data_IF_874872000482
#
_entry.id   IF_874872000482
#
_cell.length_a   1.000
_cell.length_b   1.000
_cell.length_c   1.000
_cell.angle_alpha   90.00
_cell.angle_beta   90.00
_cell.angle_gamma   90.00
#
_symmetry.space_group_name_H-M   'P 1'
#
loop_
_entity.id
_entity.type
_entity.pdbx_description
1 polymer ?
#
# COMPACT_ATOMS: atom_id res chain seq x y z
N UNK A 1 -3.80 -2.47 -9.95
CA UNK A 1 -4.64 -3.54 -8.92
C UNK A 1 -2.73 -3.83 -8.41
N UNK A 2 -2.72 -3.50 -6.82
CA UNK A 2 -1.31 -4.11 -6.35
C UNK A 2 -1.01 -5.17 -5.42
N UNK A 3 0.19 -6.06 -5.74
CA UNK A 3 -0.10 -7.43 -5.82
C UNK A 3 1.26 -7.63 -5.31
N UNK A 4 1.49 -8.67 -3.96
CA UNK A 4 2.68 -8.55 -3.23
C UNK A 4 3.03 -9.89 -2.73
N UNK A 5 4.37 -10.39 -2.20
CA UNK A 5 4.58 -11.68 -1.39
C UNK A 5 3.96 -11.69 -0.29
N UNK A 6 2.99 -12.90 0.39
CA UNK A 6 2.50 -13.10 1.27
C UNK A 6 3.70 -12.93 2.35
N UNK A 7 2.86 -12.39 3.47
CA UNK A 7 4.46 -12.85 4.61
C UNK A 7 3.66 -14.06 5.44
N UNK A 8 4.01 -14.76 6.06
CA UNK A 8 3.55 -15.78 6.99
C UNK A 8 3.65 -15.01 8.45
N UNK A 9 2.93 -15.40 8.87
CA UNK A 9 1.91 -14.41 10.46
C UNK A 9 1.47 -13.36 10.16
N UNK A 10 1.20 -12.45 8.89
CA UNK A 10 0.92 -11.56 9.08
C UNK A 10 -0.79 -11.38 9.18
N UNK A 11 -1.56 -10.41 10.33
CA UNK A 11 -2.57 -10.48 10.49
C UNK A 11 -3.36 -9.27 9.66
N UNK A 12 -2.29 -8.62 8.62
CA UNK A 12 -2.70 -7.52 7.22
C UNK A 12 -1.36 -6.89 7.17
N UNK A 13 -2.05 -5.81 6.40
CA UNK A 13 -0.91 -4.62 5.84
C UNK A 13 -1.59 -3.45 5.69
N UNK A 14 -0.77 -2.28 5.60
CA UNK A 14 -0.59 -1.08 5.42
C UNK A 14 -0.30 -0.68 4.42
N UNK A 15 -1.04 -0.20 3.34
CA UNK A 15 -1.13 0.22 1.93
C UNK A 15 -0.69 1.57 2.21
N UNK A 16 0.39 2.31 1.74
CA UNK A 16 0.61 3.88 1.12
C UNK A 16 0.89 4.30 0.14
N UNK A 17 -0.08 5.64 -0.28
CA UNK A 17 0.51 6.13 -1.79
C UNK A 17 0.55 7.63 -1.69
N UNK A 18 1.38 7.70 -2.88
CA UNK A 18 1.91 9.40 -3.16
C UNK A 18 2.37 9.35 -4.55
N UNK A 19 2.00 11.04 -4.97
CA UNK A 19 1.97 10.81 -6.38
C UNK A 19 3.81 11.55 -6.86
N UNK A 20 4.40 11.33 -5.79
CA UNK A 20 6.14 11.62 -6.26
C UNK A 20 6.38 10.40 -5.29
N UNK A 21 7.92 10.23 -5.82
CA UNK A 21 8.73 9.16 -5.56
C UNK A 21 8.98 9.52 -3.91
N UNK A 22 9.02 8.49 -2.76
CA UNK A 22 9.07 8.72 -1.66
C UNK A 22 9.63 7.31 -1.19
N UNK A 23 10.21 7.22 0.32
CA UNK A 23 11.08 6.26 0.68
C UNK A 23 10.87 5.89 2.15
N UNK A 24 10.57 7.24 2.99
CA UNK A 24 9.79 6.94 4.47
C UNK A 24 8.86 7.09 4.38
N UNK A 25 7.93 6.33 5.40
CA UNK A 25 6.14 6.86 5.31
C UNK A 25 5.93 7.63 6.82
N UNK A 26 7.55 8.24 7.23
CA UNK A 26 6.92 8.72 8.37
C UNK A 26 6.18 10.01 8.38
N UNK A 27 4.63 9.74 9.10
CA UNK A 27 3.60 11.22 8.86
C UNK A 27 2.93 10.50 7.95
N UNK A 28 3.23 9.62 7.14
CA UNK A 28 1.58 9.55 6.13
C UNK A 28 0.66 8.45 6.98
N UNK A 29 -0.50 8.65 6.57
CA UNK A 29 -1.48 7.78 6.96
C UNK A 29 -1.56 6.81 5.99
N UNK A 30 -2.06 5.53 6.25
CA UNK A 30 -2.40 4.45 5.09
C UNK A 30 -3.35 4.97 4.40
N UNK A 31 -3.60 4.73 3.28
CA UNK A 31 -5.02 5.05 1.95
C UNK A 31 -5.76 3.52 2.22
N UNK A 32 -5.87 1.97 2.98
CA UNK A 32 -6.03 0.89 3.42
C UNK A 32 -5.72 -0.51 3.81
N UNK A 33 -5.82 -0.57 4.63
CA UNK A 33 -6.10 -2.08 5.61
C UNK A 33 -6.03 -3.34 5.38
N UNK A 34 -5.57 -3.78 4.02
CA UNK A 34 -5.95 -5.03 3.62
C UNK A 34 -5.48 -5.97 4.44
N UNK A 35 -6.50 -7.38 4.50
CA UNK A 35 -6.04 -8.40 5.36
C UNK A 35 -5.38 -9.40 4.39
N UNK A 36 -4.92 -9.41 3.25
CA UNK A 36 -4.90 -10.38 2.14
C UNK A 36 -3.82 -9.64 1.19
N UNK A 37 -2.48 -9.97 0.29
CA UNK A 37 -1.09 -9.59 -0.28
C UNK A 37 -1.96 -9.15 -1.32
N UNK A 38 -3.32 -8.26 -1.55
CA UNK A 38 -3.22 -8.12 -2.68
C UNK A 38 -4.45 -6.72 -2.46
N UNK A 39 -4.25 -5.63 -3.42
CA UNK A 39 -5.03 -4.31 -3.15
C UNK A 39 -5.42 -3.97 -4.75
N UNK A 40 -6.66 -3.14 -4.44
CA UNK A 40 -7.24 -2.94 -5.71
C UNK A 40 -7.56 -1.36 -5.00
N UNK A 41 -6.36 -0.49 -5.79
CA UNK A 41 -6.66 1.65 -5.35
C UNK A 41 -7.83 1.65 -6.38
N UNK A 42 -9.08 1.87 -6.03
CA UNK A 42 -10.21 2.80 -7.04
C UNK A 42 -9.88 4.12 -6.18
N UNK A 43 -9.73 4.59 -5.91
CA UNK A 43 -8.89 6.38 -5.53
C UNK A 43 -7.99 6.96 -6.49
N UNK A 44 -7.30 6.11 -7.08
CA UNK A 44 -6.22 6.69 -8.21
C UNK A 44 -7.36 7.38 -9.45
N UNK A 45 -5.98 7.88 -9.85
CA UNK A 45 -6.86 9.12 -10.72
C UNK A 45 -6.38 8.47 -12.24
N UNK A 46 -7.18 8.15 -13.11
CA UNK A 46 -6.45 7.97 -14.70
C UNK A 46 -5.72 8.64 -14.98
N UNK A 47 -4.28 8.00 -15.78
CA UNK A 47 -3.34 8.73 -16.01
C UNK A 47 -2.49 9.02 -14.90
N UNK A 48 -2.92 8.90 -13.63
CA UNK A 48 -1.48 9.53 -13.07
C UNK A 48 -0.45 8.16 -12.52
N UNK A 49 0.53 8.75 -12.50
CA UNK A 49 2.00 7.97 -11.91
C UNK A 49 1.71 8.27 -10.40
N UNK A 50 1.71 7.13 -9.79
CA UNK A 50 1.82 6.64 -8.07
C UNK A 50 2.44 5.68 -7.84
N UNK A 51 3.24 5.88 -6.61
CA UNK A 51 4.09 5.23 -5.63
C UNK A 51 3.75 4.66 -4.70
N UNK A 52 4.21 3.50 -3.98
CA UNK A 52 3.14 2.91 -3.34
C UNK A 52 4.27 1.92 -2.53
N UNK A 53 3.84 2.05 -1.01
CA UNK A 53 4.57 1.52 0.09
C UNK A 53 3.63 0.20 0.46
N UNK A 54 3.87 -1.04 1.11
CA UNK A 54 3.28 -2.03 1.65
C UNK A 54 4.05 -2.15 3.07
N UNK A 55 3.85 -2.10 4.29
CA UNK A 55 4.14 -2.29 5.29
C UNK A 55 3.39 -3.39 5.96
N UNK A 56 3.81 -4.59 6.53
CA UNK A 56 3.37 -5.40 7.31
C UNK A 56 2.74 -5.44 8.73
N UNK A 57 1.41 -6.19 9.43
CA UNK A 57 0.96 -5.68 10.64
C UNK A 57 1.11 -7.22 10.87
N UNK A 58 1.47 -7.47 12.57
CA UNK A 58 1.31 -8.64 12.78
C UNK A 58 0.26 -8.75 13.89
#
# INVERSE_FOLDING_TARGET
MLNWSDIPEASGYHIYRSSVPYFDIGGMTPIADPTTNSFLDTGAAAGGAYFYNVTVEY
#
